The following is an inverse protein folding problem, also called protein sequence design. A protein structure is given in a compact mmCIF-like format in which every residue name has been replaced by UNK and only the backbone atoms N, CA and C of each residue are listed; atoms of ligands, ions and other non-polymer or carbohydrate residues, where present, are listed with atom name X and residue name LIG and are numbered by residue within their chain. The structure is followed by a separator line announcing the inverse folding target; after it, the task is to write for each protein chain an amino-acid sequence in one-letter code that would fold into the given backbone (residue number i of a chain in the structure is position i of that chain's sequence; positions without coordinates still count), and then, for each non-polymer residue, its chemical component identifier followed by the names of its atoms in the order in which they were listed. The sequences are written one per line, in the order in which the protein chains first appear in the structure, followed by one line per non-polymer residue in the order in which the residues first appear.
data_IF_850893407276
#
_entry.id   IF_850893407276
#
_cell.length_a   1.000
_cell.length_b   1.000
_cell.length_c   1.000
_cell.angle_alpha   90.00
_cell.angle_beta   90.00
_cell.angle_gamma   90.00
#
_symmetry.space_group_name_H-M   'P 1'
#
loop_
_entity.id
_entity.type
_entity.pdbx_description
1 polymer ?
#
# COMPACT_ATOMS: atom_id res chain seq x y z
N UNK A 1 8.07 4.37 2.84
CA UNK A 1 8.21 2.82 2.06
C UNK A 1 7.96 1.77 2.75
N UNK A 2 8.95 0.96 3.35
CA UNK A 2 8.20 0.09 4.28
C UNK A 2 7.17 0.77 5.57
N UNK A 3 5.99 0.29 5.54
CA UNK A 3 5.43 0.33 6.67
C UNK A 3 5.25 -0.90 7.41
N UNK A 4 4.06 -1.89 7.70
CA UNK A 4 4.40 -2.88 8.23
C UNK A 4 5.35 -4.08 7.48
N UNK A 5 6.08 -5.05 8.12
CA UNK A 5 6.34 -5.99 7.78
C UNK A 5 5.89 -7.52 8.69
N UNK A 6 5.57 -8.94 8.10
CA UNK A 6 6.02 -9.54 8.60
C UNK A 6 6.73 -10.89 8.34
N UNK A 7 7.75 -10.77 9.68
CA UNK A 7 9.15 -12.09 9.56
C UNK A 7 8.43 -13.65 9.79
N UNK A 8 9.14 -14.57 9.60
CA UNK A 8 8.45 -15.90 10.24
C UNK A 8 9.53 -16.46 9.95
N UNK A 9 10.16 -16.89 10.95
CA UNK A 9 11.26 -17.66 11.36
C UNK A 9 11.15 -18.81 11.93
N UNK A 10 12.35 -20.35 12.05
CA UNK A 10 12.22 -21.07 12.31
C UNK A 10 13.81 -21.40 12.89
N UNK A 11 13.51 -21.96 14.11
CA UNK A 11 14.60 -22.64 15.05
C UNK A 11 15.64 -22.78 13.94
N UNK A 12 15.53 -23.89 13.00
CA UNK A 12 15.85 -24.77 11.81
C UNK A 12 16.22 -23.67 10.71
N UNK A 13 16.20 -22.53 10.90
CA UNK A 13 16.72 -21.85 9.26
C UNK A 13 18.00 -20.73 10.45
N UNK A 14 17.98 -21.20 11.89
CA UNK A 14 19.36 -20.71 12.21
C UNK A 14 20.70 -21.46 12.56
N UNK A 15 22.11 -21.13 12.39
CA UNK A 15 23.26 -21.68 12.58
C UNK A 15 23.94 -22.10 13.89
N UNK A 16 22.67 -21.71 14.83
CA UNK A 16 22.75 -22.02 16.22
C UNK A 16 22.01 -23.04 16.83
N UNK A 17 21.79 -23.47 17.84
CA UNK A 17 21.06 -24.45 18.72
C UNK A 17 20.35 -23.15 19.76
N UNK A 18 19.11 -23.15 19.31
CA UNK A 18 18.26 -22.47 19.94
C UNK A 18 16.72 -22.49 20.19
N UNK A 19 16.36 -21.93 21.77
CA UNK A 19 14.57 -22.36 21.70
C UNK A 19 14.53 -21.13 22.03
N UNK A 20 13.06 -21.10 20.92
CA UNK A 20 12.37 -19.37 20.88
C UNK A 20 11.59 -18.76 22.09
N UNK A 21 11.18 -20.60 22.55
CA UNK A 21 10.47 -20.23 23.97
C UNK A 21 11.23 -19.80 25.52
N UNK A 22 12.33 -20.12 25.36
CA UNK A 22 13.13 -19.60 26.61
C UNK A 22 13.91 -18.30 26.37
N UNK A 23 14.26 -18.11 24.84
CA UNK A 23 15.28 -17.02 24.58
C UNK A 23 14.36 -15.55 24.03
N UNK A 24 13.40 -15.51 23.28
CA UNK A 24 12.62 -14.70 22.89
C UNK A 24 11.27 -14.14 23.86
N UNK A 25 11.00 -14.95 24.63
CA UNK A 25 9.96 -14.64 25.57
C UNK A 25 10.15 -13.96 26.85
N UNK A 26 11.60 -13.95 27.16
CA UNK A 26 12.30 -13.07 28.33
C UNK A 26 12.25 -11.85 27.70
N UNK A 27 12.23 -11.36 26.65
CA UNK A 27 12.63 -9.91 25.76
C UNK A 27 11.17 -9.70 25.57
N UNK A 28 10.41 -9.30 25.78
CA UNK A 28 8.75 -9.12 25.00
C UNK A 28 7.73 -9.03 26.44
N UNK A 29 7.22 -8.10 26.11
CA UNK A 29 5.97 -7.90 27.07
C UNK A 29 4.66 -8.38 27.25
N UNK A 30 4.50 -9.74 27.64
CA UNK A 30 3.69 -10.46 26.94
C UNK A 30 1.99 -10.38 27.74
N UNK A 31 1.46 -10.62 26.53
CA UNK A 31 0.16 -10.03 26.80
C UNK A 31 -0.54 -11.57 26.41
N UNK A 32 -0.51 -12.70 25.88
CA UNK A 32 -0.70 -13.91 26.33
C UNK A 32 0.07 -14.69 26.23
N UNK A 33 -0.10 -16.31 27.31
CA UNK A 33 0.36 -17.51 27.20
C UNK A 33 -0.61 -18.32 27.17
N UNK A 34 0.17 -19.70 26.77
CA UNK A 34 -0.58 -20.95 26.58
C UNK A 34 0.72 -22.03 26.19
N UNK A 35 0.33 -22.94 26.71
CA UNK A 35 1.12 -24.29 26.28
C UNK A 35 2.26 -23.98 25.47
N UNK A 36 1.75 -24.30 24.40
CA UNK A 36 2.57 -23.89 23.10
C UNK A 36 2.56 -22.80 22.30
N UNK A 37 2.16 -21.50 22.66
CA UNK A 37 2.03 -20.33 21.98
C UNK A 37 2.23 -19.21 23.39
N UNK A 38 3.21 -18.22 22.72
CA UNK A 38 3.14 -17.15 23.68
C UNK A 38 2.97 -15.90 22.61
N UNK A 39 2.16 -15.20 23.41
CA UNK A 39 2.25 -13.35 22.36
C UNK A 39 2.44 -12.19 23.52
N UNK A 40 3.09 -11.24 22.94
CA UNK A 40 3.61 -10.13 23.36
C UNK A 40 3.89 -9.38 22.34
N UNK A 41 4.33 -7.86 23.07
CA UNK A 41 4.43 -6.85 21.95
C UNK A 41 6.48 -6.66 22.32
N UNK A 42 7.14 -6.63 21.88
CA UNK A 42 8.96 -5.37 21.78
C UNK A 42 8.11 -4.29 21.24
N UNK A 43 8.32 -2.97 21.85
CA UNK A 43 7.36 -1.63 21.54
C UNK A 43 6.28 -1.76 20.05
N UNK A 44 6.36 -1.67 18.60
CA UNK A 44 5.59 -1.43 18.56
C UNK A 44 5.77 -2.96 17.50
N UNK A 45 6.35 -4.17 18.10
CA UNK A 45 6.62 -5.02 17.29
C UNK A 45 5.64 -6.14 17.94
N UNK A 46 4.23 -6.96 17.09
CA UNK A 46 3.74 -7.89 17.66
C UNK A 46 4.52 -9.15 17.46
N UNK A 47 5.09 -9.60 18.62
CA UNK A 47 5.93 -10.85 19.03
C UNK A 47 5.12 -12.19 19.00
N UNK A 48 5.26 -13.42 18.11
CA UNK A 48 4.60 -14.44 18.70
C UNK A 48 5.22 -15.98 18.57
N UNK A 49 5.39 -16.71 19.64
CA UNK A 49 6.32 -17.58 19.24
C UNK A 49 5.00 -18.69 19.44
N UNK A 50 5.65 -19.88 18.59
CA UNK A 50 4.93 -21.18 18.38
C UNK A 50 5.50 -22.23 18.20
N UNK A 51 6.00 -22.90 19.36
CA UNK A 51 6.87 -24.01 19.76
C UNK A 51 8.41 -23.69 18.84
N UNK A 52 8.64 -23.94 18.05
CA UNK A 52 9.97 -23.54 16.91
C UNK A 52 9.59 -22.60 15.84
N UNK A 53 8.74 -22.08 16.10
CA UNK A 53 8.19 -20.94 14.82
C UNK A 53 8.48 -19.69 15.82
N UNK A 54 8.67 -18.44 15.19
CA UNK A 54 8.76 -16.89 15.47
C UNK A 54 8.16 -16.50 14.42
N UNK A 55 7.05 -15.28 14.76
CA UNK A 55 6.34 -14.46 13.80
C UNK A 55 6.76 -13.21 14.58
N UNK A 56 7.30 -12.09 13.63
CA UNK A 56 7.45 -11.02 13.89
C UNK A 56 6.62 -9.73 12.97
N UNK A 57 5.54 -8.89 13.53
CA UNK A 57 4.59 -8.46 12.82
C UNK A 57 4.46 -6.97 13.20
N UNK A 58 5.17 -5.88 12.30
CA UNK A 58 4.88 -4.62 12.89
C UNK A 58 5.71 -3.78 11.93
N UNK A 59 5.61 -1.90 12.37
CA UNK A 59 6.33 -0.82 11.85
C UNK A 59 7.51 -0.96 11.25
N UNK A 60 7.80 -1.01 10.54
CA UNK A 60 9.73 -0.85 10.77
C UNK A 60 9.93 0.81 10.62
N UNK A 61 9.28 1.38 10.24
CA UNK A 61 9.25 3.26 10.26
C UNK A 61 9.38 3.74 11.88
N UNK A 62 7.96 3.05 12.34
CA UNK A 62 7.53 3.16 13.73
C UNK A 62 8.92 2.52 14.70
N UNK A 63 9.64 1.51 14.62
CA UNK A 63 10.34 0.94 14.71
C UNK A 63 11.47 2.41 15.11
N UNK A 64 11.85 2.66 14.12
CA UNK A 64 13.27 3.58 13.86
C UNK A 64 13.15 5.04 14.30
N UNK A 65 11.56 5.50 13.75
CA UNK A 65 11.55 7.05 14.09
C UNK A 65 10.68 7.23 15.05
N UNK A 66 9.89 5.96 16.00
CA UNK A 66 8.55 6.40 16.92
C UNK A 66 7.44 6.77 16.09
N UNK A 67 7.11 6.71 14.60
CA UNK A 67 5.92 7.14 13.98
C UNK A 67 6.03 6.49 12.74
N UNK A 68 4.64 6.59 12.12
CA UNK A 68 4.90 6.14 10.66
C UNK A 68 3.78 7.17 9.54
N UNK A 69 4.59 8.30 10.23
CA UNK A 69 4.02 9.53 9.49
C UNK A 69 4.90 10.51 9.01
N UNK A 70 5.91 10.76 9.69
CA UNK A 70 7.02 11.91 9.65
C UNK A 70 8.19 11.47 7.83
N UNK A 71 8.68 11.02 7.95
CA UNK A 71 9.25 10.24 6.52
C UNK A 71 9.39 8.73 6.35
N UNK A 72 10.31 8.37 5.31
CA UNK A 72 10.61 7.28 4.95
C UNK A 72 11.80 7.03 5.50
N UNK A 73 12.18 5.71 5.62
CA UNK A 73 13.70 5.74 5.68
C UNK A 73 14.48 5.04 4.59
N UNK A 74 15.87 5.34 4.88
CA UNK A 74 16.58 5.30 3.74
C UNK A 74 17.20 3.85 3.80
N UNK A 75 17.85 3.42 3.13
CA UNK A 75 18.48 1.76 2.77
C UNK A 75 19.29 1.69 3.99
N UNK A 76 20.07 2.30 4.22
CA UNK A 76 20.57 2.05 5.41
C UNK A 76 20.24 2.18 6.66
N UNK A 77 19.07 2.96 7.01
CA UNK A 77 18.25 2.78 7.89
C UNK A 77 17.48 1.47 8.36
N UNK A 78 16.88 0.90 7.02
CA UNK A 78 16.26 -0.23 6.76
C UNK A 78 17.11 -1.34 7.45
N UNK A 79 18.55 -1.63 6.60
CA UNK A 79 19.39 -2.22 7.90
C UNK A 79 19.80 -2.34 8.73
N UNK A 80 20.18 -1.05 9.34
CA UNK A 80 20.21 -0.84 10.74
C UNK A 80 19.13 -1.40 11.62
N UNK A 81 17.50 -0.89 11.04
CA UNK A 81 16.30 -1.09 11.76
C UNK A 81 16.37 -2.61 11.67
N UNK A 82 16.59 -3.53 11.02
CA UNK A 82 16.16 -5.08 11.11
C UNK A 82 17.70 -5.50 12.07
N UNK A 83 18.62 -4.88 11.93
CA UNK A 83 20.05 -5.79 12.99
C UNK A 83 19.62 -5.24 14.12
N UNK A 84 18.78 -4.14 14.53
CA UNK A 84 18.61 -3.61 15.85
C UNK A 84 17.36 -4.42 16.44
N UNK A 85 16.49 -4.86 16.08
CA UNK A 85 15.13 -6.00 15.96
C UNK A 85 16.05 -6.80 16.45
N UNK A 86 16.99 -7.59 15.55
CA UNK A 86 17.26 -8.63 15.68
C UNK A 86 18.35 -8.91 17.19
N UNK A 87 18.83 -7.84 17.36
CA UNK A 87 19.20 -7.51 18.62
C UNK A 87 18.80 -7.60 20.07
N UNK A 88 17.27 -7.10 20.07
CA UNK A 88 16.61 -6.63 20.62
C UNK A 88 16.05 -8.12 21.25
N UNK A 89 15.26 -8.87 19.98
CA UNK A 89 14.93 -10.35 20.44
C UNK A 89 16.25 -11.13 20.73
N UNK A 90 17.18 -10.93 19.95
CA UNK A 90 18.25 -12.16 20.38
C UNK A 90 18.15 -13.30 19.13
N UNK A 91 17.98 -13.14 18.25
CA UNK A 91 17.69 -13.97 17.12
C UNK A 91 18.12 -13.44 15.32
N UNK A 92 18.69 -13.92 14.73
CA UNK A 92 19.07 -13.16 13.49
C UNK A 92 17.93 -12.80 12.78
N UNK A 93 16.78 -12.26 12.94
CA UNK A 93 15.89 -11.81 11.55
C UNK A 93 16.21 -11.49 10.26
N UNK A 94 17.23 -11.21 10.17
CA UNK A 94 17.99 -11.21 8.73
C UNK A 94 17.44 -12.36 7.95
N UNK A 95 17.57 -13.65 8.43
CA UNK A 95 17.55 -15.25 8.38
C UNK A 95 16.13 -15.22 7.74
N UNK A 96 14.96 -14.67 8.44
CA UNK A 96 13.47 -14.72 8.86
C UNK A 96 12.52 -14.74 7.25
N UNK A 97 11.83 -15.55 7.09
CA UNK A 97 11.15 -15.57 5.70
C UNK A 97 10.03 -14.10 5.45
N UNK A 98 10.18 -13.25 5.03
CA UNK A 98 8.97 -12.22 4.88
C UNK A 98 8.25 -12.91 4.08
N UNK A 99 6.83 -12.53 4.72
CA UNK A 99 5.44 -13.31 4.30
C UNK A 99 4.29 -11.90 4.07
N UNK A 100 4.41 -10.58 4.76
CA UNK A 100 3.77 -9.67 4.23
C UNK A 100 4.76 -8.36 4.33
N UNK A 101 4.71 -7.37 3.42
CA UNK A 101 5.12 -6.36 3.16
C UNK A 101 4.03 -5.70 2.96
N UNK A 102 3.77 -3.88 3.26
CA UNK A 102 3.01 -2.90 3.23
C UNK A 102 3.30 -1.59 2.95
N UNK A 103 3.91 -1.28 1.61
CA UNK A 103 4.57 0.35 1.02
C UNK A 103 3.68 0.88 1.52
N UNK A 104 4.05 2.20 2.17
CA UNK A 104 2.95 3.34 2.14
C UNK A 104 3.62 4.82 2.21
N UNK A 105 3.35 5.89 1.76
CA UNK A 105 3.61 7.19 1.56
C UNK A 105 2.24 8.23 2.16
N UNK A 106 2.37 9.03 2.30
CA UNK A 106 1.59 9.84 3.00
C UNK A 106 1.61 11.23 1.99
N UNK A 107 0.51 11.76 1.50
CA UNK A 107 0.65 12.71 0.41
C UNK A 107 -0.28 13.83 0.91
N UNK A 108 0.60 15.31 1.16
CA UNK A 108 -0.23 16.26 1.71
C UNK A 108 -0.90 16.72 0.27
N UNK A 109 -2.56 16.98 0.07
CA UNK A 109 -3.03 17.43 -1.08
C UNK A 109 -4.03 18.64 -0.47
N UNK A 110 -4.26 19.64 -1.38
CA UNK A 110 -4.87 20.34 -1.56
C UNK A 110 -6.48 20.59 -0.65
N UNK A 111 -6.86 19.48 -1.33
CA UNK A 111 -9.17 19.47 -0.83
C UNK A 111 -8.83 18.19 -0.33
N UNK A 112 -10.06 17.57 0.49
CA UNK A 112 -10.44 16.64 1.26
C UNK A 112 -9.57 15.47 0.85
N UNK A 113 -9.33 14.65 1.37
CA UNK A 113 -8.83 13.05 0.57
C UNK A 113 -9.72 12.49 0.22
N UNK A 114 -10.68 12.04 0.63
CA UNK A 114 -12.10 11.63 0.01
C UNK A 114 -12.22 11.80 -1.68
N UNK A 115 -12.06 13.27 -1.94
CA UNK A 115 -12.53 13.52 -3.39
C UNK A 115 -11.15 13.13 -3.80
N UNK A 116 -10.35 12.68 -3.79
CA UNK A 116 -9.29 12.22 -4.78
C UNK A 116 -9.71 10.89 -4.83
N UNK A 117 -10.04 9.78 -3.42
CA UNK A 117 -10.79 8.70 -3.44
C UNK A 117 -11.72 8.09 -4.80
N UNK A 118 -12.66 8.92 -4.65
CA UNK A 118 -13.89 9.18 -5.80
C UNK A 118 -13.54 8.79 -6.88
N UNK A 119 -12.25 9.53 -7.25
CA UNK A 119 -11.64 9.84 -8.36
C UNK A 119 -10.99 8.08 -8.96
N UNK A 120 -11.08 7.69 -7.82
CA UNK A 120 -9.91 6.25 -8.32
C UNK A 120 -11.16 5.17 -8.75
N UNK A 121 -11.42 4.56 -9.92
CA UNK A 121 -12.93 4.21 -10.65
C UNK A 121 -12.38 2.34 -10.64
N UNK A 122 -11.10 1.84 -11.10
CA UNK A 122 -11.41 0.71 -11.45
C UNK A 122 -9.74 0.13 -11.57
N UNK A 123 -9.86 -0.96 -10.95
CA UNK A 123 -8.46 -1.87 -11.11
C UNK A 123 -8.72 -3.09 -11.65
N UNK A 124 -7.50 -3.84 -12.68
CA UNK A 124 -7.78 -4.97 -13.22
C UNK A 124 -7.52 -5.85 -12.39
N UNK A 125 -8.46 -6.89 -12.24
CA UNK A 125 -8.23 -8.40 -11.83
C UNK A 125 -8.38 -8.13 -10.00
N UNK A 126 -8.60 -6.56 -9.23
CA UNK A 126 -9.08 -6.38 -7.73
C UNK A 126 -10.63 -6.00 -7.97
N UNK A 127 -10.59 -6.23 -6.57
CA UNK A 127 -12.36 -5.71 -6.37
C UNK A 127 -12.17 -4.64 -5.46
N UNK A 128 -13.22 -3.59 -6.34
CA UNK A 128 -12.91 -2.01 -4.99
C UNK A 128 -14.19 -2.40 -4.58
N UNK A 129 -14.02 -1.51 -3.60
CA UNK A 129 -15.02 -1.12 -2.33
C UNK A 129 -14.63 -0.12 -1.38
N UNK A 130 -15.44 0.84 -0.34
CA UNK A 130 -15.04 1.80 0.30
C UNK A 130 -16.11 2.09 1.05
N UNK A 131 -15.43 2.19 2.57
CA UNK A 131 -16.07 2.55 4.02
C UNK A 131 -16.57 3.79 4.11
N UNK A 132 -17.77 4.56 3.29
CA UNK A 132 -18.32 5.83 3.54
C UNK A 132 -17.35 6.52 2.84
N UNK A 133 -16.84 7.85 3.44
CA UNK A 133 -16.40 8.81 2.87
C UNK A 133 -14.93 8.86 4.00
N UNK A 134 -14.64 7.42 4.33
CA UNK A 134 -13.71 7.23 5.18
C UNK A 134 -12.37 6.38 4.48
N UNK A 135 -12.39 5.70 3.52
CA UNK A 135 -11.33 4.62 3.00
C UNK A 135 -11.78 4.07 2.20
N UNK A 136 -10.94 3.75 0.80
CA UNK A 136 -11.11 3.17 -0.22
C UNK A 136 -10.28 2.00 -0.56
N UNK A 137 -10.22 0.84 -0.75
CA UNK A 137 -10.04 -0.72 -0.95
C UNK A 137 -10.15 -1.09 -2.19
N UNK A 138 -8.87 -1.38 -2.78
CA UNK A 138 -8.80 -2.37 -4.22
C UNK A 138 -7.99 -3.58 -3.49
N UNK A 139 -9.20 -4.54 -3.51
CA UNK A 139 -8.49 -6.35 -2.83
C UNK A 139 -8.64 -6.86 -3.58
N UNK A 140 -7.44 -7.64 -3.49
CA UNK A 140 -7.28 -9.13 -4.27
C UNK A 140 -6.79 -9.64 -3.22
N UNK A 141 -6.29 -11.42 -3.63
CA UNK A 141 -6.36 -12.33 -2.83
C UNK A 141 -4.58 -12.29 -1.95
N UNK A 142 -3.70 -11.73 -3.09
CA UNK A 142 -2.57 -11.90 -2.50
C UNK A 142 -2.13 -10.25 -2.13
N UNK A 143 -3.14 -9.78 -2.50
CA UNK A 143 -2.63 -7.95 -2.46
C UNK A 143 -4.00 -7.19 -1.89
N UNK A 144 -3.61 -5.29 -1.35
CA UNK A 144 -4.62 -4.51 -1.28
C UNK A 144 -3.96 -3.97 -1.43
N UNK A 145 -4.89 -2.32 -2.45
CA UNK A 145 -4.54 -1.61 -2.31
C UNK A 145 -5.71 -0.20 -1.40
N UNK A 146 -5.11 0.34 0.16
CA UNK A 146 -5.82 1.08 0.67
C UNK A 146 -5.29 2.57 0.45
N UNK A 147 -6.41 3.46 0.56
CA UNK A 147 -6.57 4.85 0.46
C UNK A 147 -7.22 5.10 1.75
N UNK A 148 -6.41 6.17 1.98
CA UNK A 148 -7.80 7.09 3.49
C UNK A 148 -7.00 8.22 3.99
N UNK A 149 -7.88 8.82 4.82
CA UNK A 149 -7.48 10.28 5.08
C UNK A 149 -6.30 9.70 6.57
N UNK A 150 -5.07 10.18 6.44
CA UNK A 150 -4.50 9.83 7.64
C UNK A 150 -4.14 10.67 8.84
N UNK A 151 -5.36 12.00 9.22
CA UNK A 151 -4.95 12.75 10.08
C UNK A 151 -6.52 12.25 10.70
N UNK A 152 -7.49 11.98 9.68
CA UNK A 152 -8.77 10.82 10.48
C UNK A 152 -8.46 9.88 11.39
N UNK A 153 -7.54 8.60 10.57
CA UNK A 153 -6.52 7.95 11.42
C UNK A 153 -6.39 7.85 12.37
N UNK A 154 -5.32 9.20 12.11
CA UNK A 154 -4.57 9.72 13.90
C UNK A 154 -5.28 9.95 14.95
N UNK A 155 -6.35 10.70 14.48
CA UNK A 155 -7.14 11.16 15.54
C UNK A 155 -8.14 10.11 16.47
N UNK A 156 -8.13 8.76 15.43
CA UNK A 156 -8.73 7.84 16.21
C UNK A 156 -7.69 6.41 17.29
N UNK A 157 -6.42 7.00 17.06
CA UNK A 157 -5.69 6.23 18.11
C UNK A 157 -4.95 7.37 18.72
N UNK A 158 -5.65 6.78 20.30
CA UNK A 158 -5.12 7.17 21.56
C UNK A 158 -3.65 7.17 22.49
N UNK A 159 -2.77 7.10 21.34
CA UNK A 159 -1.50 7.12 22.07
C UNK A 159 -0.72 8.27 21.63
N UNK A 160 0.39 8.64 22.60
CA UNK A 160 1.25 9.92 22.22
C UNK A 160 1.83 10.36 20.75
N UNK A 161 1.96 8.97 20.11
CA UNK A 161 3.24 9.18 18.68
C UNK A 161 1.39 9.60 17.64
N UNK A 162 0.63 9.49 18.19
CA UNK A 162 -0.49 9.56 17.21
C UNK A 162 -1.49 11.16 17.71
N UNK A 163 -1.32 11.69 18.77
CA UNK A 163 -1.47 12.76 19.20
C UNK A 163 -0.45 13.54 18.31
N UNK A 164 0.73 13.70 18.28
CA UNK A 164 1.87 14.42 18.30
C UNK A 164 1.83 14.48 16.41
N UNK A 165 1.62 13.44 15.84
CA UNK A 165 1.15 13.26 14.46
C UNK A 165 0.01 14.55 13.80
N UNK A 166 -1.36 14.72 14.56
CA UNK A 166 -2.57 15.22 14.76
C UNK A 166 -2.03 16.37 14.79
N UNK A 167 -0.60 16.99 15.62
CA UNK A 167 -0.47 18.66 15.43
C UNK A 167 0.34 18.54 14.21
N UNK A 168 1.23 17.91 14.00
CA UNK A 168 2.20 18.15 13.00
C UNK A 168 1.43 18.22 11.70
N UNK A 169 0.18 18.16 11.62
CA UNK A 169 -0.43 17.90 10.22
C UNK A 169 -1.66 18.74 10.55
N UNK A 170 -2.01 19.86 11.99
CA UNK A 170 -2.50 21.03 11.72
C UNK A 170 -2.79 21.51 10.66
N UNK A 171 -4.07 21.70 9.94
CA UNK A 171 -4.26 22.35 8.72
C UNK A 171 -3.91 21.78 7.57
N UNK A 172 -3.68 20.63 7.52
CA UNK A 172 -3.54 19.74 6.30
C UNK A 172 -4.17 18.73 6.03
N UNK A 173 -4.79 18.41 4.78
CA UNK A 173 -5.63 17.21 4.44
C UNK A 173 -4.18 16.44 3.85
N UNK A 174 -4.06 14.77 4.46
CA UNK A 174 -3.42 14.42 4.40
C UNK A 174 -4.33 13.09 3.52
N UNK A 175 -3.71 12.41 2.51
CA UNK A 175 -4.42 11.32 1.82
C UNK A 175 -2.62 10.24 2.12
N UNK A 176 -3.11 8.98 2.64
CA UNK A 176 -2.32 7.72 2.80
C UNK A 176 -2.71 7.43 1.80
N UNK A 177 -1.72 6.19 0.51
CA UNK A 177 -1.46 5.09 0.05
C UNK A 177 -0.88 4.19 0.16
N UNK A 178 -1.17 2.73 1.06
CA UNK A 178 -0.82 1.80 1.06
C UNK A 178 -0.96 0.62 0.05
N UNK A 179 0.27 0.09 -0.38
CA UNK A 179 0.10 -1.20 -1.28
C UNK A 179 0.72 -2.13 -0.16
N UNK A 180 -0.52 -3.05 0.21
CA UNK A 180 -0.28 -4.41 0.91
C UNK A 180 -0.34 -5.46 0.63
N UNK A 181 1.05 -6.08 0.50
CA UNK A 181 1.21 -7.20 -0.06
C UNK A 181 1.29 -8.40 0.55
N UNK A 182 0.12 -9.18 1.31
CA UNK A 182 -0.64 -10.44 1.38
C UNK A 182 0.20 -11.52 1.75
N UNK A 183 0.91 -11.80 0.20
CA UNK A 183 1.51 -13.33 0.12
C UNK A 183 2.90 -12.79 -0.55
N UNK A 184 3.76 -12.14 -0.16
CA UNK A 184 5.26 -12.08 -0.36
C UNK A 184 5.71 -13.02 -1.70
N UNK A 185 5.60 -14.05 -1.10
CA UNK A 185 5.88 -15.43 -2.00
C UNK A 185 5.57 -15.78 -3.29
N UNK A 186 4.08 -15.38 -3.15
CA UNK A 186 3.98 -15.65 -4.40
C UNK A 186 3.66 -14.32 -5.60
N UNK A 187 4.13 -13.13 -5.10
CA UNK A 187 4.74 -12.02 -5.91
C UNK A 187 6.13 -11.88 -6.49
N UNK A 188 7.18 -11.84 -5.40
CA UNK A 188 8.43 -11.93 -5.45
C UNK A 188 9.12 -13.50 -5.10
N UNK A 189 8.37 -14.38 -4.92
CA UNK A 189 9.52 -15.79 -4.20
C UNK A 189 10.15 -15.38 -2.84
N UNK A 190 10.77 -16.78 -2.60
CA UNK A 190 10.92 -15.85 -1.33
C UNK A 190 12.14 -15.01 -0.96
N UNK A 191 11.52 -14.44 0.17
CA UNK A 191 11.99 -13.10 0.47
C UNK A 191 12.85 -13.59 1.58
N UNK A 192 13.98 -13.35 2.22
CA UNK A 192 14.32 -13.45 3.65
C UNK A 192 14.68 -11.28 4.22
N UNK A 193 14.81 -11.36 5.05
CA UNK A 193 15.22 -10.14 6.20
C UNK A 193 15.95 -9.36 5.70
N UNK A 194 17.04 -10.09 4.88
CA UNK A 194 18.40 -9.59 4.60
C UNK A 194 18.25 -9.02 3.10
N UNK A 195 16.82 -9.33 2.58
CA UNK A 195 16.60 -8.70 1.16
C UNK A 195 16.10 -7.73 1.03
N UNK A 196 15.30 -6.74 2.09
CA UNK A 196 14.69 -5.76 2.69
C UNK A 196 15.60 -4.55 2.29
N UNK A 197 16.61 -4.37 2.60
CA UNK A 197 17.93 -3.20 2.80
C UNK A 197 18.81 -3.92 1.79
N UNK A 198 18.53 -4.50 0.06
CA UNK A 198 19.25 -4.72 -0.75
C UNK A 198 17.92 -3.53 -1.44
N UNK A 199 19.12 -2.75 -3.04
CA UNK A 199 18.72 -1.62 -3.21
C UNK A 199 18.29 -2.12 -4.36
N UNK A 200 18.11 -3.26 -5.62
CA UNK A 200 17.67 -3.87 -6.36
C UNK A 200 16.28 -4.37 -5.94
N UNK A 201 16.31 -4.94 -4.48
CA UNK A 201 15.07 -5.17 -4.55
C UNK A 201 13.84 -3.98 -3.83
N UNK A 202 14.46 -2.69 -2.53
CA UNK A 202 13.70 -2.21 -3.06
C UNK A 202 13.26 -0.86 -4.21
N UNK A 203 14.13 -1.14 -4.66
CA UNK A 203 13.62 -0.73 -6.07
C UNK A 203 12.39 -1.28 -6.86
N UNK A 204 12.78 -2.83 -6.74
CA UNK A 204 11.39 -3.53 -7.75
C UNK A 204 10.01 -2.88 -7.14
N UNK A 205 10.18 -3.31 -5.40
CA UNK A 205 9.25 -2.96 -4.71
C UNK A 205 8.29 -1.84 -4.81
N UNK A 206 9.12 -0.93 -4.92
CA UNK A 206 9.04 0.83 -4.80
C UNK A 206 8.08 0.86 -6.36
N UNK A 207 8.78 0.03 -7.26
CA UNK A 207 7.96 0.16 -8.86
C UNK A 207 6.83 -0.74 -8.90
N UNK A 208 6.45 -1.55 -8.23
CA UNK A 208 5.39 -2.36 -7.52
C UNK A 208 4.46 -1.23 -7.66
N UNK A 209 4.60 -0.93 -6.10
CA UNK A 209 3.57 0.41 -5.30
C UNK A 209 3.35 1.54 -6.34
N UNK A 210 4.02 1.82 -7.08
CA UNK A 210 4.03 3.50 -8.67
C UNK A 210 3.32 2.40 -9.33
N UNK A 211 3.45 1.61 -10.09
CA UNK A 211 2.67 0.61 -11.18
C UNK A 211 1.16 0.53 -10.29
N UNK A 212 0.94 0.17 -9.19
CA UNK A 212 0.09 -0.31 -9.38
C UNK A 212 -1.24 0.83 -9.05
N UNK A 213 -0.45 2.29 -8.53
CA UNK A 213 -1.52 3.75 -8.58
C UNK A 213 -1.51 4.14 -10.02
N UNK A 214 -0.32 3.89 -11.07
CA UNK A 214 -0.47 3.65 -12.39
C UNK A 214 -1.68 3.33 -13.39
N UNK A 215 -1.62 2.09 -12.84
CA UNK A 215 -2.36 1.31 -13.48
C UNK A 215 -4.39 1.24 -13.34
N UNK A 216 -4.36 2.17 -12.60
CA UNK A 216 -5.63 2.57 -11.82
C UNK A 216 -6.32 3.21 -12.74
N UNK A 217 -7.37 2.93 -13.07
CA UNK A 217 -8.73 3.71 -14.01
C UNK A 217 -8.82 4.75 -13.36
N UNK A 218 -9.21 6.18 -13.79
CA UNK A 218 -9.44 7.33 -13.16
C UNK A 218 -10.19 8.01 -13.63
N UNK A 219 -10.81 9.11 -12.84
CA UNK A 219 -12.67 10.13 -13.07
C UNK A 219 -11.71 11.03 -13.58
N UNK A 220 -11.46 11.58 -15.15
CA UNK A 220 -11.37 13.00 -15.26
C UNK A 220 -12.19 14.06 -15.31
N UNK A 221 -12.26 15.31 -15.35
CA UNK A 221 -13.24 16.18 -15.88
C UNK A 221 -13.87 16.15 -16.58
N UNK A 222 -14.86 17.13 -17.39
CA UNK A 222 -15.62 16.78 -18.33
C UNK A 222 -14.71 17.09 -20.13
N UNK A 223 -15.04 16.08 -20.62
CA UNK A 223 -14.54 16.48 -22.35
C UNK A 223 -15.06 17.29 -22.71
N UNK A 224 -14.95 18.45 -23.76
CA UNK A 224 -15.63 19.08 -24.69
C UNK A 224 -16.28 18.02 -25.78
N UNK A 225 -17.19 17.84 -26.39
CA UNK A 225 -18.13 17.50 -27.35
C UNK A 225 -17.08 17.57 -28.12
N UNK A 226 -17.42 16.46 -29.64
CA UNK A 226 -16.47 16.88 -30.68
C UNK A 226 -18.23 16.35 -31.55
N UNK A 227 -18.36 17.22 -32.70
CA UNK A 227 -18.83 17.19 -33.99
C UNK A 227 -18.47 17.02 -35.23
N UNK A 228 -17.39 16.42 -35.16
CA UNK A 228 -16.48 16.08 -36.43
C UNK A 228 -16.60 14.97 -37.21
N UNK A 229 -17.94 14.56 -36.64
CA UNK A 229 -18.44 13.41 -37.05
C UNK A 229 -18.99 12.32 -36.21
N UNK A 230 -20.19 11.59 -36.38
CA UNK A 230 -20.77 10.63 -35.91
C UNK A 230 -20.05 9.46 -34.59
N UNK A 231 -18.98 9.59 -35.37
CA UNK A 231 -18.18 8.56 -34.74
C UNK A 231 -17.61 9.76 -33.22
N UNK A 232 -17.12 10.69 -33.74
CA UNK A 232 -16.48 11.38 -32.67
C UNK A 232 -17.53 11.61 -31.54
N UNK A 233 -19.18 12.19 -32.19
CA UNK A 233 -19.81 12.47 -31.46
C UNK A 233 -20.39 11.01 -30.40
N UNK A 234 -20.21 10.28 -30.85
CA UNK A 234 -20.68 9.03 -30.09
C UNK A 234 -19.53 8.88 -28.86
N UNK A 235 -18.37 9.26 -29.42
CA UNK A 235 -17.38 8.73 -28.06
C UNK A 235 -17.32 10.21 -27.19
N UNK A 236 -17.33 11.08 -27.22
CA UNK A 236 -17.81 12.05 -26.65
C UNK A 236 -19.10 12.03 -25.88
N UNK A 237 -19.80 11.38 -26.30
CA UNK A 237 -21.47 11.38 -25.71
C UNK A 237 -20.77 10.06 -24.31
N UNK A 238 -19.68 9.18 -24.59
CA UNK A 238 -19.36 8.28 -23.74
C UNK A 238 -18.72 9.01 -22.77
N UNK A 239 -17.87 9.38 -23.29
CA UNK A 239 -16.53 10.37 -22.11
C UNK A 239 -17.47 11.46 -21.54
N UNK A 240 -18.50 12.02 -21.93
CA UNK A 240 -19.22 12.58 -20.63
C UNK A 240 -20.15 11.64 -19.91
N UNK A 241 -20.78 10.26 -19.67
CA UNK A 241 -21.13 9.76 -18.83
C UNK A 241 -19.98 9.34 -18.39
N UNK A 242 -18.72 8.88 -19.03
CA UNK A 242 -17.35 8.45 -17.96
C UNK A 242 -17.13 9.55 -16.72
N UNK A 243 -17.47 11.04 -16.84
CA UNK A 243 -17.25 12.30 -16.67
C UNK A 243 -18.32 12.60 -15.50
N UNK A 244 -19.35 12.01 -15.61
CA UNK A 244 -20.91 11.78 -14.52
C UNK A 244 -20.59 10.68 -13.58
N UNK A 245 -20.07 9.28 -13.76
CA UNK A 245 -20.52 8.05 -13.44
C UNK A 245 -19.49 7.24 -13.50
N UNK A 246 -19.60 6.36 -12.43
CA UNK A 246 -18.21 5.00 -12.78
C UNK A 246 -18.66 4.25 -13.40
N UNK A 247 -18.77 5.03 -15.07
CA UNK A 247 -19.21 3.65 -15.87
C UNK A 247 -18.56 2.02 -15.72
N UNK A 248 -17.01 2.29 -15.40
CA UNK A 248 -16.25 0.69 -14.85
C UNK A 248 -17.26 -0.05 -14.11
N UNK A 249 -17.78 0.80 -13.14
CA UNK A 249 -18.50 -0.27 -11.75
C UNK A 249 -19.93 -0.92 -12.70
N UNK A 250 -20.31 -0.06 -13.19
CA UNK A 250 -21.98 -0.65 -14.01
C UNK A 250 -21.57 -1.85 -15.15
N UNK A 251 -20.31 -1.63 -15.53
CA UNK A 251 -19.49 -3.01 -16.79
C UNK A 251 -19.49 -4.43 -15.68
N UNK A 252 -18.36 -4.35 -14.88
CA UNK A 252 -19.04 -5.00 -13.90
C UNK A 252 -19.87 -5.38 -13.11
N UNK A 253 -21.46 -4.72 -12.63
CA UNK A 253 -22.50 -5.18 -12.15
C UNK A 253 -22.92 -6.07 -13.32
N UNK A 254 -23.47 -5.17 -14.60
CA UNK A 254 -23.64 -6.37 -15.71
C UNK A 254 -23.01 -7.42 -15.55
N UNK A 255 -22.11 -7.65 -16.09
CA UNK A 255 -21.17 -9.21 -15.70
C UNK A 255 -21.79 -9.68 -14.30
N UNK A 256 -21.60 -9.29 -12.96
CA UNK A 256 -21.81 -10.18 -12.09
C UNK A 256 -23.39 -10.49 -11.87
N UNK A 257 -24.36 -9.62 -12.84
CA UNK A 257 -25.39 -10.26 -12.95
C UNK A 257 -26.34 -10.93 -14.10
N UNK A 258 -24.83 -11.66 -15.12
CA UNK A 258 -25.11 -12.58 -16.26
C UNK A 258 -25.59 -11.49 -17.26
N UNK A 259 -25.68 -10.44 -16.91
CA UNK A 259 -26.06 -9.65 -18.49
C UNK A 259 -25.17 -9.74 -19.95
N UNK A 260 -23.84 -9.71 -19.58
CA UNK A 260 -23.02 -10.06 -20.17
C UNK A 260 -21.77 -10.65 -19.61
N UNK A 261 -21.52 -11.85 -20.53
CA UNK A 261 -19.86 -12.33 -20.69
C UNK A 261 -18.41 -11.97 -20.72
N UNK A 262 -17.60 -12.50 -20.09
CA UNK A 262 -16.35 -11.84 -19.98
C UNK A 262 -15.77 -11.53 -21.04
N UNK A 263 -15.92 -11.90 -22.70
CA UNK A 263 -15.57 -11.29 -23.79
C UNK A 263 -16.24 -9.93 -23.76
N UNK A 264 -17.25 -9.53 -23.54
CA UNK A 264 -18.13 -8.69 -23.53
C UNK A 264 -17.44 -7.12 -22.65
N UNK A 265 -17.71 -7.86 -21.44
CA UNK A 265 -16.85 -6.98 -20.46
C UNK A 265 -15.51 -6.77 -20.57
N UNK A 266 -14.66 -7.52 -21.27
CA UNK A 266 -13.47 -7.49 -21.79
C UNK A 266 -13.55 -6.51 -23.14
N UNK A 267 -13.96 -6.53 -23.75
CA UNK A 267 -14.31 -5.67 -24.87
C UNK A 267 -14.87 -3.82 -24.82
N UNK A 268 -16.10 -4.12 -23.45
CA UNK A 268 -16.24 -2.91 -23.27
C UNK A 268 -15.31 -1.92 -22.36
N UNK A 269 -14.63 -2.75 -21.59
CA UNK A 269 -13.61 -2.15 -20.52
C UNK A 269 -12.16 -1.20 -21.69
N UNK A 270 -11.68 -2.07 -22.57
CA UNK A 270 -10.88 -1.50 -23.30
C UNK A 270 -11.31 -0.83 -24.13
N UNK A 271 -12.86 -0.21 -24.24
CA UNK A 271 -13.27 0.90 -25.65
C UNK A 271 -13.50 2.05 -24.69
N UNK A 272 -13.63 1.82 -23.14
CA UNK A 272 -14.01 2.84 -22.31
C UNK A 272 -12.54 3.50 -21.94
N UNK A 273 -11.29 2.64 -22.03
CA UNK A 273 -9.74 2.90 -21.85
C UNK A 273 -9.37 3.91 -23.23
N UNK A 274 -9.80 3.89 -24.32
CA UNK A 274 -9.63 3.73 -25.46
C UNK A 274 -10.40 5.15 -25.72
N UNK A 275 -11.37 5.22 -25.01
CA UNK A 275 -12.00 6.49 -25.04
C UNK A 275 -11.48 8.34 -24.51
N UNK A 276 -11.13 7.30 -23.21
CA UNK A 276 -10.63 7.90 -22.17
C UNK A 276 -9.37 8.63 -22.56
N UNK A 277 -8.78 8.02 -23.08
CA UNK A 277 -7.11 8.10 -24.02
C UNK A 277 -7.54 9.24 -24.62
N UNK A 278 -8.45 9.51 -25.66
CA UNK A 278 -8.56 10.33 -26.65
C UNK A 278 -9.60 11.41 -26.34
N UNK A 279 -10.45 11.49 -25.43
CA UNK A 279 -11.23 12.45 -25.22
C UNK A 279 -10.76 13.06 -24.17
N UNK A 280 -10.27 12.95 -23.27
CA UNK A 280 -9.27 13.47 -21.81
C UNK A 280 -8.33 13.93 -21.80
N UNK A 281 -7.99 15.60 -21.94
CA UNK A 281 -7.16 16.29 -21.80
C UNK A 281 -6.18 16.05 -20.23
N UNK A 282 -5.40 15.09 -20.20
CA UNK A 282 -4.60 15.01 -19.07
C UNK A 282 -3.54 16.32 -18.77
N UNK A 283 -3.80 17.32 -19.11
CA UNK A 283 -2.97 18.22 -19.29
C UNK A 283 -3.83 19.34 -18.18
N UNK A 284 -5.00 19.05 -18.71
CA UNK A 284 -6.26 20.19 -17.61
C UNK A 284 -6.12 19.62 -16.26
N UNK A 285 -5.61 20.67 -14.90
CA UNK A 285 -5.57 20.78 -13.91
C UNK A 285 -6.91 20.14 -13.22
N UNK A 286 -6.99 19.12 -13.29
CA UNK A 286 -7.91 17.94 -12.52
C UNK A 286 -7.41 17.77 -11.04
N UNK A 287 -8.60 17.31 -10.19
CA UNK A 287 -8.08 17.26 -8.66
C UNK A 287 -7.25 15.98 -8.52
N UNK A 288 -7.19 14.70 -9.73
CA UNK A 288 -6.61 13.99 -9.75
C UNK A 288 -4.67 13.76 -10.41
N UNK A 289 -4.98 14.99 -11.26
CA UNK A 289 -3.75 15.18 -11.46
C UNK A 289 -2.56 15.47 -10.80
N UNK A 290 -3.16 16.74 -9.69
CA UNK A 290 -2.51 17.05 -8.24
C UNK A 290 -1.62 15.60 -7.69
N UNK A 291 -2.42 14.33 -7.45
CA UNK A 291 -1.98 13.62 -6.69
C UNK A 291 -1.38 12.21 -7.59
N UNK A 292 -1.59 12.34 -9.06
CA UNK A 292 -0.66 11.83 -9.63
C UNK A 292 0.64 12.15 -9.71
N UNK A 293 0.65 13.63 -9.66
CA UNK A 293 2.08 14.23 -9.91
C UNK A 293 2.65 13.94 -8.36
N UNK A 294 1.86 14.35 -7.35
CA UNK A 294 2.97 14.00 -5.91
C UNK A 294 3.46 12.12 -5.95
N UNK A 295 2.69 11.83 -6.40
CA UNK A 295 2.78 9.75 -6.06
C UNK A 295 4.31 9.55 -7.25
N UNK A 296 4.30 10.82 -8.66
CA UNK A 296 5.04 10.41 -9.70
C UNK A 296 6.28 10.96 -9.00
N UNK A 297 6.33 12.76 -7.88
CA UNK A 297 7.69 13.21 -7.65
C UNK A 297 8.06 12.20 -6.66
N UNK A 298 7.58 11.58 -5.97
CA UNK A 298 7.53 10.60 -4.54
C UNK A 298 8.12 9.24 -4.82
N UNK A 299 8.02 9.03 -6.53
CA UNK A 299 8.78 7.71 -7.13
C UNK A 299 9.77 8.11 -7.28
N UNK A 300 9.96 9.39 -7.91
CA UNK A 300 11.52 9.55 -8.43
C UNK A 300 12.04 10.11 -7.54
N UNK A 301 12.02 10.90 -6.05
CA UNK A 301 12.69 11.01 -5.10
C UNK A 301 13.08 9.90 -4.17
N UNK A 302 12.24 8.49 -4.19
CA UNK A 302 12.65 7.95 -3.93
C UNK A 302 13.48 6.33 -4.22
N UNK A 303 13.53 6.78 -5.71
CA UNK A 303 14.06 6.31 -6.67
C UNK A 303 15.58 6.52 -6.37
N UNK A 304 15.97 7.86 -6.30
CA UNK A 304 17.28 8.13 -6.32
C UNK A 304 17.57 8.03 -4.63
N UNK A 305 16.88 8.00 -4.23
CA UNK A 305 17.34 8.12 -2.40
C UNK A 305 18.02 5.90 -2.67
N UNK A 306 17.11 5.12 -3.20
CA UNK A 306 17.46 3.85 -3.33
C UNK A 306 18.59 3.58 -3.96
N UNK A 307 18.90 4.19 -5.46
CA UNK A 307 19.72 4.53 -6.31
C UNK A 307 21.41 4.49 -5.88
N UNK A 308 21.28 5.15 -4.77
CA UNK A 308 22.76 5.49 -4.29
C UNK A 308 23.22 4.47 -3.67
N UNK A 309 24.06 3.52 -4.15
CA UNK A 309 25.01 2.19 -3.72
C UNK A 309 26.03 3.00 -2.85
N UNK A 310 25.71 1.86 -1.54
CA UNK A 310 26.77 2.58 -0.67
C UNK A 310 27.88 2.55 -0.95
#
# INVERSE_FOLDING_TARGET
MYDTVKFVLLENDLDNEICFMEEVVCRINIEKCSVNRVVGYLKNMRVEVRGTTLIVEGSLTKWFLGNNYARTLALWEIGATIKSLSRALNVSIEKAKVTRIDVAFNFCVKNEPWLYMKRLLFLESYYRSNIEKSSLYFDKYDSQLLFYNKVTALKTEEDAESIQGVKNFEGQNVLRYEFRIKKVTKIFGEVRGEILFDSKFCLLLLNKWYMCYMNIDKQFDESSLRFDGVRHLKESCVAQCMSAMNMFDLVEEAFAKGNINSAEKFAIIKELRRIADLCFDRTQVSLINEFTTEIKNTYINMKRIYSVVP
#
